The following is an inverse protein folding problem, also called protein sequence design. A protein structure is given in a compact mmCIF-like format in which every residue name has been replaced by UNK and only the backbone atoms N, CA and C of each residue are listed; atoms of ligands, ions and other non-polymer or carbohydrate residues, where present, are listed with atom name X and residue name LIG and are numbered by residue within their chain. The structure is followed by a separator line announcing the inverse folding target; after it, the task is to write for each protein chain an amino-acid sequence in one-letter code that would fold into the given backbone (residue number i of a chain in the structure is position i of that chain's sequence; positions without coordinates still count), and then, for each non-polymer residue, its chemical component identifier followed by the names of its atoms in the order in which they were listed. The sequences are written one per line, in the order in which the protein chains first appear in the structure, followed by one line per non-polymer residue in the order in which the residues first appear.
data_IF_520352501557
#
_entry.id   IF_520352501557
#
_cell.length_a   1.000
_cell.length_b   1.000
_cell.length_c   1.000
_cell.angle_alpha   90.00
_cell.angle_beta   90.00
_cell.angle_gamma   90.00
#
_symmetry.space_group_name_H-M   'P 1'
#
loop_
_entity.id
_entity.type
_entity.pdbx_description
1 polymer ?
#
# COMPACT_ATOMS: atom_id res chain seq x y z
N UNK A 1 2.19 -14.89 57.70
CA UNK A 1 1.74 -13.94 56.77
C UNK A 1 1.59 -12.54 57.34
N UNK A 2 2.32 -11.34 56.78
CA UNK A 2 2.53 -9.85 57.26
C UNK A 2 1.08 -9.54 56.47
N UNK A 3 -0.06 -8.92 56.80
CA UNK A 3 -0.64 -8.05 55.60
C UNK A 3 -0.87 -6.31 55.87
N UNK A 4 -0.49 -5.82 55.05
CA UNK A 4 -0.82 -4.34 55.27
C UNK A 4 -1.96 -4.14 54.39
N UNK A 5 -3.27 -3.90 55.09
CA UNK A 5 -4.33 -2.62 54.25
C UNK A 5 -4.67 -1.37 54.70
N UNK A 6 -4.32 -0.63 53.22
CA UNK A 6 -4.17 0.54 53.55
C UNK A 6 -5.53 1.35 52.01
N UNK A 7 -6.24 2.11 52.52
CA UNK A 7 -6.79 3.41 51.30
C UNK A 7 -5.88 3.79 50.73
N UNK A 8 -4.48 4.59 51.13
CA UNK A 8 -3.87 4.94 50.06
C UNK A 8 -2.31 5.26 50.69
N UNK A 9 -0.70 4.81 49.63
CA UNK A 9 -0.06 5.09 50.12
C UNK A 9 0.23 6.33 49.38
N UNK A 10 1.01 7.17 50.34
CA UNK A 10 1.21 8.30 49.67
C UNK A 10 2.69 8.78 50.09
N UNK A 11 3.84 9.40 49.46
CA UNK A 11 5.17 9.79 49.35
C UNK A 11 5.51 10.75 50.50
N UNK A 12 6.57 10.79 51.64
CA UNK A 12 6.31 11.39 52.61
C UNK A 12 6.19 13.04 52.71
N UNK A 13 6.56 13.55 51.75
CA UNK A 13 5.92 14.53 51.90
C UNK A 13 4.25 15.09 50.95
N UNK A 14 4.17 14.34 50.78
CA UNK A 14 2.54 14.29 49.56
C UNK A 14 2.57 14.33 48.40
N UNK A 15 4.03 14.50 47.84
CA UNK A 15 4.43 15.32 46.75
C UNK A 15 5.72 13.92 46.10
N UNK A 16 6.23 13.55 46.88
CA UNK A 16 7.35 12.53 46.62
C UNK A 16 6.63 10.93 45.78
N UNK A 17 7.10 10.39 45.17
CA UNK A 17 6.87 9.20 44.38
C UNK A 17 7.04 8.21 45.08
N UNK A 18 6.16 6.92 45.91
CA UNK A 18 6.31 6.09 46.25
C UNK A 18 7.22 4.72 45.21
N UNK A 19 8.54 4.45 46.18
CA UNK A 19 9.05 3.50 45.95
C UNK A 19 9.05 2.30 46.11
N UNK A 20 9.18 0.99 45.03
CA UNK A 20 9.25 -0.47 45.64
C UNK A 20 10.07 -0.86 44.90
N UNK A 21 11.12 -0.86 46.09
CA UNK A 21 12.56 -1.13 45.73
C UNK A 21 12.75 -2.95 45.11
N UNK A 22 11.63 -3.88 45.46
CA UNK A 22 11.39 -5.34 45.02
C UNK A 22 10.34 -5.36 44.12
N UNK A 23 9.52 -4.23 43.63
CA UNK A 23 9.02 -4.72 42.35
C UNK A 23 7.01 -4.25 43.22
N UNK A 24 6.01 -4.50 42.20
CA UNK A 24 4.82 -4.64 42.93
C UNK A 24 4.88 -6.09 42.04
N UNK A 25 3.33 -6.71 42.36
CA UNK A 25 2.74 -7.73 42.06
C UNK A 25 1.64 -7.22 42.21
N UNK A 26 0.63 -6.86 41.18
CA UNK A 26 -0.36 -6.37 41.37
C UNK A 26 -1.33 -7.67 40.28
N UNK A 27 -2.69 -8.42 41.47
CA UNK A 27 -3.58 -9.01 41.26
C UNK A 27 -4.86 -8.40 40.59
N UNK A 28 -4.94 -7.42 40.09
CA UNK A 28 -5.94 -6.46 39.63
C UNK A 28 -5.69 -5.47 38.24
N UNK A 29 -6.48 -4.67 38.39
CA UNK A 29 -6.03 -3.29 37.56
C UNK A 29 -5.14 -2.49 37.89
N UNK A 30 -3.93 -2.28 37.50
CA UNK A 30 -3.05 -1.42 37.46
C UNK A 30 -3.60 0.38 36.66
N UNK A 31 -3.84 0.93 37.21
CA UNK A 31 -4.41 2.12 37.10
C UNK A 31 -3.16 3.32 36.69
N UNK A 32 -2.52 3.82 35.77
CA UNK A 32 -1.69 5.16 35.59
C UNK A 32 -1.66 5.84 34.31
N UNK A 33 -1.39 7.11 34.97
CA UNK A 33 -1.28 8.14 33.08
C UNK A 33 -0.17 7.71 32.61
N UNK A 34 0.99 7.35 33.41
CA UNK A 34 2.63 7.14 32.66
C UNK A 34 2.98 5.55 33.17
N UNK A 35 2.98 5.12 32.09
CA UNK A 35 4.52 4.05 32.66
C UNK A 35 5.61 4.26 32.14
N UNK A 36 6.31 4.13 32.73
CA UNK A 36 8.00 4.61 31.75
C UNK A 36 8.76 3.47 32.42
N UNK A 37 9.48 2.73 31.76
CA UNK A 37 10.60 2.02 32.32
C UNK A 37 11.96 1.71 31.59
N UNK A 38 12.94 1.64 32.17
CA UNK A 38 14.22 1.61 31.46
C UNK A 38 14.68 0.56 30.65
N UNK A 39 13.81 -0.60 31.27
CA UNK A 39 14.23 -2.03 30.40
C UNK A 39 12.86 -2.39 29.19
N UNK A 40 12.23 -2.82 29.94
CA UNK A 40 10.58 -3.86 28.82
C UNK A 40 9.41 -3.27 29.73
N UNK A 41 8.54 -3.72 28.61
CA UNK A 41 7.30 -4.09 29.59
C UNK A 41 6.92 -4.97 28.59
N UNK A 42 6.26 -6.25 29.33
CA UNK A 42 6.17 -7.47 28.83
C UNK A 42 4.49 -7.43 29.24
N UNK A 43 3.34 -8.08 27.90
CA UNK A 43 1.90 -7.64 28.08
C UNK A 43 1.66 -8.89 27.46
N UNK A 44 0.72 -9.33 27.39
CA UNK A 44 -0.16 -11.05 25.99
C UNK A 44 -0.96 -9.89 25.52
N UNK A 45 -1.20 -8.88 25.23
CA UNK A 45 -1.87 -7.79 24.74
C UNK A 45 -1.75 -6.59 25.40
N UNK A 46 -1.66 -5.54 24.34
CA UNK A 46 -1.78 -3.55 24.00
C UNK A 46 -2.71 -3.54 23.98
N UNK A 47 -4.09 -2.61 24.55
CA UNK A 47 -4.96 -2.11 23.86
C UNK A 47 -4.47 -0.80 23.30
N UNK A 48 -4.99 -0.01 22.49
CA UNK A 48 -4.79 1.15 22.21
C UNK A 48 -4.61 1.21 20.88
N UNK A 49 -4.26 3.29 20.58
CA UNK A 49 -3.96 3.44 18.87
C UNK A 49 -2.24 3.58 19.46
N UNK A 50 -2.03 2.90 18.59
CA UNK A 50 -0.43 1.97 17.98
C UNK A 50 0.07 3.45 17.41
N UNK A 51 -0.20 4.97 17.13
CA UNK A 51 0.16 5.91 16.30
C UNK A 51 1.33 6.42 17.32
N UNK A 52 1.69 5.99 18.77
CA UNK A 52 2.94 6.57 19.20
C UNK A 52 3.57 5.75 19.78
N UNK A 53 3.91 4.16 19.35
CA UNK A 53 4.79 3.03 19.06
C UNK A 53 6.04 3.66 18.05
N UNK A 54 6.78 3.83 18.21
CA UNK A 54 8.72 4.02 17.89
C UNK A 54 9.21 2.87 18.31
N UNK A 55 9.97 2.19 17.01
CA UNK A 55 10.64 1.53 17.33
C UNK A 55 10.47 -0.08 17.44
N UNK A 56 8.97 -0.15 17.11
CA UNK A 56 8.47 -1.56 16.33
C UNK A 56 9.26 -2.17 14.95
N UNK A 57 9.88 -2.91 15.51
CA UNK A 57 10.70 -3.85 14.34
C UNK A 57 9.72 -5.06 13.65
N UNK A 58 9.37 -5.02 12.11
CA UNK A 58 8.46 -5.76 11.70
C UNK A 58 7.68 -5.08 10.75
N UNK A 59 7.37 -4.03 10.68
CA UNK A 59 7.17 -3.46 9.37
C UNK A 59 5.37 -3.59 9.87
N UNK A 60 4.76 -2.00 10.46
CA UNK A 60 3.72 -1.81 11.19
C UNK A 60 2.79 -1.14 9.71
N UNK A 61 1.53 -1.88 9.35
CA UNK A 61 1.02 -1.28 8.00
C UNK A 61 0.31 -0.04 8.49
N UNK A 62 0.94 1.30 7.87
CA UNK A 62 0.43 1.97 8.67
C UNK A 62 -1.09 2.87 7.78
N UNK A 63 -1.49 2.58 6.17
CA UNK A 63 -2.51 2.38 5.68
C UNK A 63 -2.10 1.45 4.55
N UNK A 64 -3.73 1.46 3.62
CA UNK A 64 -4.14 0.96 2.64
C UNK A 64 -4.81 1.30 2.16
N UNK A 65 -4.39 1.71 0.90
CA UNK A 65 -5.61 2.36 -0.10
C UNK A 65 -6.14 1.36 -1.40
N UNK A 66 -7.23 1.30 -1.65
CA UNK A 66 -7.61 0.88 -2.63
C UNK A 66 -8.68 1.68 -3.76
N UNK A 67 -7.69 1.84 -5.04
CA UNK A 67 -8.30 2.77 -6.38
C UNK A 67 -8.92 1.71 -7.41
N UNK A 68 -9.72 1.96 -7.81
CA UNK A 68 -10.95 0.49 -8.55
C UNK A 68 -10.82 2.39 -9.92
N UNK A 69 -10.00 1.01 -11.20
CA UNK A 69 -10.25 1.98 -12.44
C UNK A 69 -11.51 1.29 -13.32
N UNK A 70 -12.30 2.37 -13.64
CA UNK A 70 -13.84 2.07 -14.40
C UNK A 70 -12.75 1.09 -16.02
N UNK A 71 -13.85 0.33 -16.79
CA UNK A 71 -13.50 0.10 -17.96
C UNK A 71 -13.58 1.35 -18.33
N UNK A 72 -12.48 1.25 -19.85
CA UNK A 72 -12.01 2.54 -20.41
C UNK A 72 -11.81 1.75 -21.79
N UNK A 73 -12.17 2.80 -23.13
CA UNK A 73 -11.55 2.58 -24.56
C UNK A 73 -10.74 3.65 -24.28
N UNK A 74 -9.73 2.59 -25.20
CA UNK A 74 -8.59 4.16 -25.09
C UNK A 74 -8.67 3.85 -26.65
N UNK A 75 -8.17 4.86 -26.94
CA UNK A 75 -8.13 5.90 -28.67
C UNK A 75 -6.98 5.26 -29.00
N UNK A 76 -6.46 6.04 -29.93
CA UNK A 76 -5.02 5.60 -30.67
C UNK A 76 -3.85 5.47 -29.75
N UNK A 77 -3.34 4.58 -29.74
CA UNK A 77 -2.01 3.67 -29.29
C UNK A 77 -0.69 4.59 -29.45
N UNK A 78 -0.45 5.20 -28.18
CA UNK A 78 1.32 4.86 -28.40
C UNK A 78 1.45 3.98 -27.87
N UNK A 79 2.68 3.39 -28.68
CA UNK A 79 2.89 1.99 -28.27
C UNK A 79 4.19 1.91 -27.33
N UNK A 80 4.97 0.86 -26.56
CA UNK A 80 6.26 1.20 -26.12
C UNK A 80 6.31 0.72 -26.84
N UNK A 81 8.12 1.21 -27.58
CA UNK A 81 8.81 1.17 -28.27
C UNK A 81 9.38 -1.06 -28.52
N UNK A 82 9.65 -1.43 -28.99
CA UNK A 82 10.44 -3.11 -29.07
C UNK A 82 12.06 -2.28 -29.42
N UNK A 83 12.67 -1.97 -28.40
CA UNK A 83 14.18 -1.41 -28.44
C UNK A 83 15.03 -2.24 -26.88
N UNK A 84 14.35 -3.25 -26.60
CA UNK A 84 15.17 -3.42 -25.16
C UNK A 84 15.39 -2.66 -24.17
N UNK A 85 14.53 -1.52 -24.30
CA UNK A 85 14.74 -0.25 -23.11
C UNK A 85 13.55 -0.57 -22.03
N UNK A 86 13.93 0.41 -20.67
CA UNK A 86 12.58 0.82 -20.34
C UNK A 86 11.86 1.20 -20.69
N UNK A 87 9.88 0.83 -20.59
CA UNK A 87 9.21 2.02 -21.30
C UNK A 87 9.27 3.28 -20.32
N UNK A 88 9.28 4.26 -21.30
CA UNK A 88 9.29 5.40 -20.89
C UNK A 88 8.21 6.24 -20.31
N UNK A 89 7.60 7.79 -19.42
CA UNK A 89 6.36 7.69 -19.17
C UNK A 89 5.77 8.72 -20.11
N UNK A 90 6.63 8.52 -21.29
CA UNK A 90 6.01 9.54 -22.61
C UNK A 90 5.11 8.42 -23.61
N UNK A 91 5.72 6.92 -23.29
CA UNK A 91 5.53 5.67 -24.44
C UNK A 91 3.89 5.07 -23.58
N UNK A 92 3.39 4.14 -24.75
CA UNK A 92 2.49 3.87 -24.06
C UNK A 92 1.12 4.52 -23.82
N UNK A 93 -0.23 4.14 -24.00
CA UNK A 93 -1.28 4.83 -23.68
C UNK A 93 -1.90 4.73 -21.64
N UNK A 94 -1.61 5.98 -21.12
CA UNK A 94 -1.97 6.52 -19.95
C UNK A 94 -3.79 6.51 -19.96
N UNK A 95 -3.99 5.09 -18.89
CA UNK A 95 -5.58 4.85 -18.23
C UNK A 95 -5.59 4.63 -16.66
N UNK A 96 -4.10 5.34 -16.28
CA UNK A 96 -4.86 5.28 -14.67
C UNK A 96 -3.70 6.49 -14.43
N UNK A 97 -3.72 7.77 -13.37
CA UNK A 97 -3.52 8.42 -12.90
C UNK A 97 -3.90 8.57 -11.23
N UNK A 98 -2.96 8.68 -10.47
CA UNK A 98 -3.19 8.97 -8.93
C UNK A 98 -2.31 9.79 -8.30
N UNK A 99 -2.58 11.14 -7.94
CA UNK A 99 -1.51 11.75 -6.93
C UNK A 99 -1.54 10.79 -4.99
N UNK A 100 -0.98 10.50 -4.62
CA UNK A 100 -0.70 9.97 -3.34
C UNK A 100 0.45 10.46 -2.41
N UNK A 101 0.08 10.71 -1.08
CA UNK A 101 0.61 11.30 -0.21
C UNK A 101 0.66 10.50 0.91
N UNK A 102 1.80 9.94 1.22
CA UNK A 102 1.82 8.93 2.56
C UNK A 102 1.39 9.65 3.99
N UNK A 103 1.32 8.51 4.45
CA UNK A 103 0.66 9.35 6.22
C UNK A 103 1.91 9.71 7.09
N UNK A 104 3.38 8.64 6.82
CA UNK A 104 4.15 8.79 7.29
C UNK A 104 5.09 9.75 6.09
N UNK A 105 5.50 11.09 6.02
CA UNK A 105 6.02 11.86 5.08
C UNK A 105 7.37 11.60 5.16
N UNK A 106 7.88 11.74 6.55
CA UNK A 106 9.12 11.24 6.81
C UNK A 106 9.96 9.79 5.96
N UNK A 107 9.44 8.71 6.21
CA UNK A 107 9.58 7.14 5.37
C UNK A 107 8.75 6.56 5.94
N UNK A 108 8.52 6.03 4.53
CA UNK A 108 7.83 4.82 4.56
C UNK A 108 7.65 4.03 3.47
N UNK A 109 7.86 2.26 3.26
CA UNK A 109 7.66 1.43 2.44
C UNK A 109 6.50 1.49 1.81
N UNK A 110 6.65 1.41 0.76
CA UNK A 110 5.03 1.50 -0.06
C UNK A 110 5.64 0.53 -0.85
N UNK A 111 4.34 -0.48 -0.75
CA UNK A 111 3.59 -1.65 -1.42
C UNK A 111 2.83 -1.26 -2.60
N UNK A 112 2.86 -1.76 -3.60
CA UNK A 112 2.11 -1.62 -4.88
C UNK A 112 1.77 -2.73 -5.39
N UNK A 113 0.35 -3.05 -5.42
CA UNK A 113 -0.10 -3.88 -5.98
C UNK A 113 -0.99 -3.89 -7.32
N UNK A 114 -0.93 -3.78 -8.52
CA UNK A 114 -2.29 -3.39 -9.59
C UNK A 114 -2.48 -4.70 -10.54
N UNK A 115 -3.41 -4.52 -10.96
CA UNK A 115 -4.32 -5.98 -11.59
C UNK A 115 -5.22 -5.33 -12.99
N UNK A 116 -4.66 -5.20 -13.93
CA UNK A 116 -5.49 -4.68 -15.14
C UNK A 116 -5.81 -6.05 -16.19
N UNK A 117 -6.99 -6.07 -16.86
CA UNK A 117 -7.34 -7.05 -18.13
C UNK A 117 -7.23 -5.56 -19.24
N UNK A 118 -6.14 -6.16 -19.69
CA UNK A 118 -5.42 -5.14 -21.01
C UNK A 118 -6.58 -6.12 -22.04
N UNK A 119 -6.86 -5.40 -23.34
CA UNK A 119 -7.83 -5.99 -24.03
C UNK A 119 -6.99 -5.49 -25.67
N UNK A 120 -7.17 -6.44 -26.17
CA UNK A 120 -7.10 -6.65 -28.21
C UNK A 120 -7.98 -6.38 -29.09
N UNK A 121 -8.04 -5.74 -29.99
CA UNK A 121 -9.91 -5.64 -30.80
C UNK A 121 -9.63 -6.56 -31.98
N UNK A 122 -8.49 -7.35 -32.38
CA UNK A 122 -8.44 -7.56 -33.60
C UNK A 122 -8.18 -8.89 -34.24
N UNK A 123 -8.43 -9.76 -32.81
CA UNK A 123 -8.70 -11.32 -33.29
C UNK A 123 -6.58 -11.27 -34.03
N UNK A 124 -5.81 -11.00 -33.67
CA UNK A 124 -4.13 -10.97 -33.93
C UNK A 124 -3.72 -11.04 -33.09
N UNK A 125 -3.30 -12.20 -32.78
CA UNK A 125 -2.41 -12.32 -31.27
C UNK A 125 -0.79 -11.47 -31.43
N UNK A 126 -1.43 -10.77 -30.43
CA UNK A 126 -0.24 -9.06 -30.06
C UNK A 126 -0.02 -9.59 -28.93
N UNK A 127 1.22 -8.77 -28.56
CA UNK A 127 1.94 -8.41 -27.52
C UNK A 127 0.84 -7.27 -26.47
N UNK A 128 0.58 -7.64 -25.38
CA UNK A 128 -0.30 -6.87 -24.76
C UNK A 128 0.65 -6.64 -23.59
N UNK A 129 0.69 -5.22 -22.97
CA UNK A 129 1.77 -4.70 -22.21
C UNK A 129 0.93 -3.80 -20.71
N UNK A 130 1.30 -3.39 -19.62
CA UNK A 130 1.05 -2.94 -18.82
C UNK A 130 2.65 -2.47 -17.94
N UNK A 131 2.51 -0.62 -17.73
CA UNK A 131 3.74 -0.03 -17.08
C UNK A 131 3.28 0.64 -15.92
N UNK A 132 3.78 0.63 -14.72
CA UNK A 132 3.88 1.37 -13.86
C UNK A 132 4.52 2.72 -13.58
N UNK A 133 4.57 3.63 -13.43
CA UNK A 133 5.34 5.32 -13.58
C UNK A 133 5.26 5.61 -12.22
N UNK A 134 6.08 6.62 -11.94
CA UNK A 134 6.10 7.70 -10.95
C UNK A 134 6.71 9.11 -11.77
N UNK A 135 5.93 10.32 -11.03
CA UNK A 135 5.95 11.47 -11.85
C UNK A 135 7.36 11.86 -11.52
N UNK A 136 8.14 11.42 -11.17
CA UNK A 136 9.60 11.97 -10.69
C UNK A 136 10.69 11.71 -11.68
N UNK A 137 10.16 10.14 -12.55
CA UNK A 137 11.03 9.31 -12.95
C UNK A 137 10.53 9.14 -14.76
N UNK A 138 11.49 8.79 -15.23
CA UNK A 138 11.30 8.97 -16.62
C UNK A 138 11.17 7.66 -17.09
N UNK A 139 11.39 6.86 -16.91
CA UNK A 139 11.57 5.30 -16.83
C UNK A 139 10.09 4.61 -16.22
N UNK A 140 10.22 3.30 -16.77
CA UNK A 140 8.64 2.68 -15.64
C UNK A 140 9.62 1.89 -14.48
N UNK A 141 8.81 1.83 -13.65
CA UNK A 141 9.07 1.16 -12.38
C UNK A 141 9.29 -0.61 -12.48
N UNK A 142 8.35 -0.32 -13.15
CA UNK A 142 7.72 -1.86 -13.71
C UNK A 142 7.11 -2.03 -14.72
N UNK A 143 7.27 -3.03 -15.48
CA UNK A 143 6.49 -3.38 -16.87
C UNK A 143 6.13 -5.00 -16.52
N UNK A 144 4.90 -5.04 -17.84
CA UNK A 144 4.75 -6.67 -17.42
C UNK A 144 4.07 -6.99 -19.06
N UNK A 145 4.62 -7.89 -19.84
CA UNK A 145 3.75 -7.90 -21.12
C UNK A 145 3.33 -9.42 -21.20
N UNK A 146 1.93 -9.92 -21.97
CA UNK A 146 1.90 -11.11 -22.30
C UNK A 146 1.30 -11.05 -23.82
N UNK A 147 1.60 -12.26 -24.11
CA UNK A 147 1.29 -12.82 -25.75
C UNK A 147 -0.60 -13.24 -25.78
N UNK A 148 -1.44 -12.45 -26.79
CA UNK A 148 -3.01 -12.77 -26.22
C UNK A 148 -3.46 -12.20 -27.40
N UNK A 149 -4.32 -13.37 -28.04
CA UNK A 149 -5.01 -13.03 -29.02
C UNK A 149 -7.06 -11.82 -28.55
N UNK A 150 -6.92 -11.98 -27.44
CA UNK A 150 -7.78 -11.70 -26.80
C UNK A 150 -7.91 -10.35 -25.68
N UNK A 151 -6.84 -10.45 -25.32
CA UNK A 151 -6.18 -9.57 -24.39
C UNK A 151 -5.82 -10.50 -23.16
N UNK A 152 -5.43 -9.85 -21.78
CA UNK A 152 -4.25 -10.60 -20.50
C UNK A 152 -4.33 -9.91 -19.65
N UNK A 153 -4.86 -10.35 -18.34
CA UNK A 153 -4.62 -9.95 -17.36
C UNK A 153 -3.58 -10.13 -16.79
N UNK A 154 -2.83 -8.64 -16.51
CA UNK A 154 -1.57 -8.37 -16.02
C UNK A 154 -1.48 -8.11 -14.80
N UNK A 155 -0.83 -8.52 -14.28
CA UNK A 155 -0.29 -8.07 -12.60
C UNK A 155 1.06 -7.05 -12.69
N UNK A 156 0.97 -6.35 -11.45
CA UNK A 156 2.29 -5.02 -11.32
C UNK A 156 2.62 -5.63 -9.63
N UNK A 157 3.75 -5.93 -9.73
CA UNK A 157 4.01 -5.83 -7.56
C UNK A 157 4.69 -5.31 -7.83
N UNK A 158 5.55 -3.86 -6.72
CA UNK A 158 6.23 -3.59 -6.91
C UNK A 158 6.46 -2.64 -5.31
N UNK A 159 7.84 -2.99 -4.86
CA UNK A 159 7.89 -2.20 -3.83
C UNK A 159 9.05 -1.01 -4.20
N UNK A 160 8.35 0.24 -3.64
CA UNK A 160 9.35 1.31 -3.29
C UNK A 160 9.89 1.27 -1.51
N UNK A 161 11.03 1.09 -1.38
CA UNK A 161 11.71 1.70 -0.13
C UNK A 161 12.08 3.30 0.13
N UNK A 162 11.56 3.54 1.52
CA UNK A 162 12.38 4.75 1.39
C UNK A 162 10.96 6.11 0.98
N UNK A 163 10.07 5.70 0.54
CA UNK A 163 8.94 6.54 0.08
C UNK A 163 9.10 7.85 0.98
N UNK A 164 8.77 9.17 0.20
CA UNK A 164 8.57 10.36 1.18
C UNK A 164 7.89 11.57 -0.10
N UNK A 165 7.10 12.59 0.50
CA UNK A 165 6.82 13.54 0.07
C UNK A 165 5.37 12.69 -1.02
N UNK A 166 4.68 13.91 -1.63
CA UNK A 166 3.73 13.66 -2.43
C UNK A 166 3.79 13.74 -4.36
N UNK A 167 3.69 12.42 -4.63
CA UNK A 167 4.05 11.66 -6.04
C UNK A 167 3.10 11.44 -6.80
N UNK A 168 2.87 11.32 -8.24
CA UNK A 168 1.80 10.30 -8.77
C UNK A 168 2.19 9.38 -9.38
N UNK A 169 1.22 8.39 -8.91
CA UNK A 169 1.57 6.85 -9.74
C UNK A 169 1.05 7.21 -11.02
N UNK A 170 1.00 6.24 -11.84
CA UNK A 170 0.57 6.29 -13.32
C UNK A 170 0.57 4.76 -14.00
N UNK A 171 -0.43 4.77 -14.26
CA UNK A 171 -0.37 3.08 -15.39
C UNK A 171 -0.97 3.77 -16.91
N UNK A 172 0.04 2.71 -17.62
CA UNK A 172 0.30 2.83 -18.99
C UNK A 172 0.13 1.17 -19.25
N UNK A 173 -0.51 1.58 -21.35
CA UNK A 173 -1.28 0.07 -21.66
C UNK A 173 -0.01 0.26 -23.11
N UNK A 174 0.74 -0.57 -23.66
CA UNK A 174 1.36 -0.76 -24.45
C UNK A 174 0.00 -1.73 -25.45
N UNK A 175 -0.15 -1.48 -26.50
CA UNK A 175 -1.34 -1.85 -27.16
C UNK A 175 -2.29 -2.31 -26.70
N UNK A 176 -3.38 -2.77 -27.25
CA UNK A 176 -5.11 -2.69 -26.60
C UNK A 176 -5.85 -2.05 -26.69
N UNK A 177 -7.05 -2.37 -27.17
CA UNK A 177 -8.12 -1.44 -27.21
C UNK A 177 -8.90 -1.00 -26.10
N UNK A 178 -8.60 -1.30 -25.05
CA UNK A 178 -9.07 -0.63 -23.79
C UNK A 178 -8.92 -1.38 -22.65
N UNK A 179 -8.96 -1.05 -21.44
CA UNK A 179 -8.88 -1.53 -19.92
C UNK A 179 -9.51 -2.51 -19.86
N UNK A 180 -10.14 -3.48 -18.92
CA UNK A 180 -11.31 -3.75 -18.60
C UNK A 180 -12.43 -3.85 -19.48
N UNK A 181 -11.98 -3.95 -20.87
CA UNK A 181 -12.67 -4.42 -21.97
C UNK A 181 -12.04 -5.21 -22.89
N UNK A 182 -12.52 -6.62 -22.79
CA UNK A 182 -12.34 -7.80 -23.87
C UNK A 182 -12.91 -6.92 -25.38
N UNK A 183 -11.66 -6.66 -25.91
CA UNK A 183 -11.84 -6.20 -27.16
C UNK A 183 -13.00 -6.21 -28.49
N UNK A 184 -13.47 -7.38 -28.56
CA UNK A 184 -14.29 -7.77 -29.61
C UNK A 184 -15.50 -8.14 -29.37
N UNK A 185 -16.05 -7.72 -28.43
CA UNK A 185 -17.38 -7.83 -27.82
C UNK A 185 -17.42 -9.18 -27.28
N UNK A 186 -16.35 -10.07 -27.45
CA UNK A 186 -16.66 -11.50 -26.29
C UNK A 186 -16.94 -11.54 -25.35
N UNK A 187 -16.26 -10.33 -24.40
CA UNK A 187 -16.49 -10.12 -23.24
C UNK A 187 -17.03 -8.95 -22.61
N UNK A 188 -17.49 -8.39 -23.45
CA UNK A 188 -17.54 -7.13 -23.28
C UNK A 188 -18.93 -6.57 -22.30
N UNK A 189 -19.72 -7.07 -22.20
CA UNK A 189 -20.87 -7.19 -21.26
C UNK A 189 -21.04 -7.78 -19.81
N UNK A 190 -20.00 -9.35 -20.25
CA UNK A 190 -20.16 -10.55 -19.32
C UNK A 190 -20.74 -9.91 -17.71
N UNK A 191 -19.81 -9.13 -17.04
CA UNK A 191 -20.06 -8.85 -15.62
C UNK A 191 -20.38 -7.28 -15.78
N UNK A 192 -20.53 -6.66 -16.47
CA UNK A 192 -20.76 -5.17 -15.92
C UNK A 192 -19.70 -3.94 -16.07
N UNK A 193 -19.72 -3.08 -15.89
CA UNK A 193 -18.73 -1.82 -16.34
C UNK A 193 -17.70 -1.49 -14.64
N UNK A 194 -18.53 -2.30 -13.81
CA UNK A 194 -18.42 -1.52 -12.46
C UNK A 194 -17.52 -2.89 -12.08
N UNK A 195 -18.19 -4.19 -12.03
CA UNK A 195 -17.58 -5.39 -12.11
C UNK A 195 -16.03 -5.76 -12.53
N UNK A 196 -16.30 -5.46 -13.62
CA UNK A 196 -14.95 -5.89 -14.22
C UNK A 196 -14.04 -4.40 -14.41
N UNK A 197 -13.50 -4.15 -12.61
CA UNK A 197 -12.39 -3.06 -12.80
C UNK A 197 -10.97 -3.55 -12.55
N UNK A 198 -10.41 -2.34 -13.10
CA UNK A 198 -8.64 -2.65 -12.49
C UNK A 198 -8.51 -2.39 -11.29
N UNK A 199 -7.82 -2.96 -10.21
CA UNK A 199 -7.57 -2.62 -8.70
C UNK A 199 -6.52 -2.11 -8.74
N UNK A 200 -6.10 -1.14 -8.04
CA UNK A 200 -5.17 -0.40 -7.99
C UNK A 200 -4.63 -0.09 -6.17
N UNK A 201 -4.00 -0.80 -5.64
CA UNK A 201 -3.43 -0.73 -4.43
C UNK A 201 -2.48 -0.34 -3.91
N UNK A 202 -2.16 0.50 -2.70
CA UNK A 202 -1.03 1.07 -2.16
C UNK A 202 -1.12 1.18 -0.51
N UNK A 203 -0.25 0.22 -0.34
CA UNK A 203 0.12 -0.25 1.07
C UNK A 203 1.04 0.31 1.71
N UNK A 204 1.10 1.77 2.90
CA UNK A 204 2.23 1.83 3.48
C UNK A 204 2.96 1.26 4.69
N UNK A 205 4.15 1.25 4.62
CA UNK A 205 4.73 0.20 5.92
C UNK A 205 5.97 0.92 6.73
N UNK A 206 5.20 1.30 8.06
CA UNK A 206 6.31 2.08 8.60
C UNK A 206 7.63 1.12 8.27
N UNK A 207 9.06 1.95 8.36
CA UNK A 207 10.52 1.52 8.67
C UNK A 207 11.32 1.90 9.33
#
# INVERSE_FOLDING_TARGET
MSEIRVENIIGENGVDAVQFTKGINATGTLTSTNVSTASSITAGTFFGNGAGLTGVSGGILLRKSFFTIPRQTLGTHNQFPNDDTAPQITEGQEFFSQAYTPTNTSNCDLYIHCTASVGERNNIADDVGMALFISDQTDALRAVTDWSVHGANLTITHKMPSYSGSKTFSLRSHKGNGINNAADGYYQNKYGATTHATLFIIEEIAT
#
